data_IF_095180093938
#
_entry.id   IF_095180093938
#
_cell.length_a   1.000
_cell.length_b   1.000
_cell.length_c   1.000
_cell.angle_alpha   90.00
_cell.angle_beta   90.00
_cell.angle_gamma   90.00
#
_symmetry.space_group_name_H-M   'P 1'
#
loop_
_entity.id
_entity.type
_entity.pdbx_description
1 polymer ?
#
# COMPACT_ATOMS: atom_id res chain seq x y z
N UNK A 1 26.68 -14.62 3.55
CA UNK A 1 25.67 -15.15 3.02
C UNK A 1 24.84 -15.67 4.14
N UNK A 2 24.02 -14.74 4.79
CA UNK A 2 22.99 -15.72 5.38
C UNK A 2 22.24 -16.62 5.01
N UNK A 3 22.22 -17.78 5.83
CA UNK A 3 21.30 -18.96 5.59
C UNK A 3 20.39 -19.18 6.37
N UNK A 4 19.02 -19.56 6.19
CA UNK A 4 18.35 -18.95 7.15
C UNK A 4 17.00 -20.76 7.01
N UNK A 5 16.39 -21.34 7.83
CA UNK A 5 15.95 -22.66 7.95
C UNK A 5 14.61 -22.17 7.89
N UNK A 6 13.93 -22.98 6.76
CA UNK A 6 12.23 -22.80 6.18
C UNK A 6 11.48 -23.20 7.38
N UNK A 7 11.75 -24.00 8.45
CA UNK A 7 11.15 -24.25 9.59
C UNK A 7 10.92 -23.49 10.29
N UNK A 8 10.99 -22.38 10.54
CA UNK A 8 10.63 -21.37 11.73
C UNK A 8 9.98 -20.39 10.83
N UNK A 9 8.33 -21.09 10.66
CA UNK A 9 7.13 -20.35 10.26
C UNK A 9 7.01 -19.06 10.62
N UNK A 10 7.11 -19.08 12.19
CA UNK A 10 6.38 -17.71 13.10
C UNK A 10 7.41 -16.24 12.08
N UNK A 11 8.05 -16.61 11.45
CA UNK A 11 9.10 -15.20 11.09
C UNK A 11 7.84 -15.05 9.71
N UNK A 12 7.22 -15.77 9.29
CA UNK A 12 6.87 -15.56 7.80
C UNK A 12 5.49 -15.06 8.19
N UNK A 13 5.24 -13.57 7.35
CA UNK A 13 4.35 -12.83 7.38
C UNK A 13 3.02 -12.78 6.69
N UNK A 14 3.60 -13.32 5.35
CA UNK A 14 1.77 -13.89 4.04
C UNK A 14 2.95 -15.17 3.53
N UNK A 15 1.73 -15.67 3.07
CA UNK A 15 2.10 -16.84 1.91
C UNK A 15 1.36 -16.41 1.11
N UNK A 16 1.84 -16.45 0.04
CA UNK A 16 1.20 -16.05 -1.28
C UNK A 16 1.45 -17.62 -2.26
N UNK A 17 0.00 -18.12 -2.79
CA UNK A 17 0.36 -18.97 -3.97
C UNK A 17 -0.01 -18.73 -5.05
N UNK A 18 1.21 -19.16 -6.01
CA UNK A 18 1.20 -19.13 -7.27
C UNK A 18 0.70 -20.24 -8.03
N UNK A 19 -0.59 -20.42 -8.78
CA UNK A 19 -0.89 -21.16 -9.49
C UNK A 19 -0.62 -21.49 -10.91
N UNK A 20 0.76 -22.32 -10.35
CA UNK A 20 1.54 -22.46 -11.98
C UNK A 20 1.42 -23.69 -12.40
N UNK A 21 0.72 -23.93 -13.39
CA UNK A 21 0.39 -25.22 -13.97
C UNK A 21 1.78 -25.60 -14.07
N UNK A 22 1.65 -26.85 -14.01
CA UNK A 22 2.69 -28.24 -14.61
C UNK A 22 4.07 -27.73 -14.11
N UNK A 23 4.40 -27.13 -13.40
CA UNK A 23 5.82 -26.66 -12.52
C UNK A 23 6.42 -26.15 -13.30
N UNK A 24 5.60 -24.91 -14.03
CA UNK A 24 6.07 -24.03 -15.46
C UNK A 24 7.02 -22.60 -15.01
N UNK A 25 7.12 -22.76 -13.21
CA UNK A 25 8.21 -21.23 -12.78
C UNK A 25 9.00 -21.53 -13.11
N UNK A 26 9.57 -20.79 -13.89
CA UNK A 26 11.34 -20.33 -14.75
C UNK A 26 11.94 -19.76 -13.67
N UNK A 27 11.53 -18.23 -13.28
CA UNK A 27 12.34 -17.31 -11.98
C UNK A 27 11.41 -16.28 -11.40
N UNK A 28 12.41 -16.42 -10.00
CA UNK A 28 11.66 -14.91 -9.26
C UNK A 28 12.76 -13.98 -9.02
N UNK A 29 11.88 -13.22 -9.20
CA UNK A 29 12.81 -11.69 -9.08
C UNK A 29 12.37 -10.38 -8.41
N UNK A 30 13.35 -9.73 -7.00
CA UNK A 30 12.41 -8.76 -6.73
C UNK A 30 13.04 -7.12 -6.87
N UNK A 31 12.41 -6.50 -7.05
CA UNK A 31 12.96 -5.12 -7.31
C UNK A 31 13.73 -4.78 -6.05
N UNK A 32 14.42 -3.79 -6.25
CA UNK A 32 15.97 -3.01 -5.36
C UNK A 32 15.35 -3.18 -3.99
N UNK A 33 14.44 -2.94 -3.61
CA UNK A 33 13.76 -2.52 -2.51
C UNK A 33 12.77 -3.49 -1.52
N UNK A 34 12.40 -4.45 -1.77
CA UNK A 34 12.11 -5.94 -1.99
C UNK A 34 10.15 -5.51 -2.04
N UNK A 35 9.77 -4.82 -2.46
CA UNK A 35 8.86 -4.45 -2.09
C UNK A 35 7.48 -5.24 -3.42
N UNK A 36 8.24 -5.44 -4.58
CA UNK A 36 7.59 -6.19 -5.79
C UNK A 36 8.16 -7.43 -5.85
N UNK A 37 7.70 -8.94 -5.79
CA UNK A 37 8.07 -9.57 -6.75
C UNK A 37 7.59 -10.05 -7.71
N UNK A 38 8.17 -10.67 -8.54
CA UNK A 38 7.85 -11.02 -9.99
C UNK A 38 7.87 -12.51 -10.07
N UNK A 39 7.31 -12.93 -10.85
CA UNK A 39 6.87 -14.64 -11.11
C UNK A 39 6.80 -15.23 -12.97
N UNK A 40 8.08 -15.69 -13.35
CA UNK A 40 8.15 -15.60 -14.81
C UNK A 40 7.34 -16.86 -14.97
N UNK A 41 6.77 -17.59 -15.92
CA UNK A 41 6.94 -18.95 -16.24
C UNK A 41 6.88 -19.46 -17.89
N UNK A 42 7.56 -20.21 -18.03
CA UNK A 42 8.11 -20.66 -19.43
C UNK A 42 7.42 -20.32 -20.30
N UNK A 43 5.97 -20.79 -20.00
CA UNK A 43 4.26 -20.20 -21.17
C UNK A 43 4.59 -18.80 -21.29
N UNK A 44 5.38 -18.02 -20.77
CA UNK A 44 5.20 -16.41 -21.29
C UNK A 44 4.43 -15.52 -19.82
N UNK A 45 4.26 -15.93 -18.66
CA UNK A 45 3.11 -15.49 -18.11
C UNK A 45 4.37 -14.75 -17.27
N UNK A 46 3.69 -13.23 -16.63
CA UNK A 46 4.26 -12.68 -15.59
C UNK A 46 2.81 -12.34 -14.67
N UNK A 47 3.64 -12.78 -13.27
CA UNK A 47 2.57 -12.18 -12.13
C UNK A 47 3.23 -11.85 -11.50
N UNK A 48 3.37 -10.21 -10.64
CA UNK A 48 3.89 -9.42 -10.68
C UNK A 48 2.58 -9.46 -8.76
N UNK A 49 3.11 -9.42 -7.47
CA UNK A 49 2.88 -9.30 -6.26
C UNK A 49 3.76 -8.32 -5.24
N UNK A 50 2.64 -7.34 -4.70
CA UNK A 50 2.80 -6.33 -4.06
C UNK A 50 3.37 -6.95 -2.60
N UNK A 51 4.67 -7.12 -1.69
CA UNK A 51 4.88 -7.46 -0.83
C UNK A 51 4.50 -6.68 0.51
N UNK A 52 4.44 -5.59 0.49
CA UNK A 52 4.36 -4.63 1.40
C UNK A 52 3.52 -2.91 0.75
N UNK A 53 2.19 -2.86 1.11
CA UNK A 53 1.82 -1.40 0.60
C UNK A 53 2.34 -0.35 0.95
N UNK A 54 3.03 0.35 0.09
CA UNK A 54 3.67 1.74 0.66
C UNK A 54 3.16 2.35 1.65
N UNK A 55 3.74 2.96 2.40
CA UNK A 55 3.31 4.06 3.81
C UNK A 55 3.72 4.85 3.40
N UNK A 56 2.43 5.65 2.90
CA UNK A 56 1.93 7.06 2.79
C UNK A 56 1.33 7.63 3.96
N UNK A 57 1.60 8.83 4.68
CA UNK A 57 0.91 9.71 5.38
C UNK A 57 1.57 11.10 5.49
N UNK A 58 0.51 11.99 5.70
CA UNK A 58 0.36 13.42 6.30
C UNK A 58 -0.01 13.77 7.36
N UNK A 59 0.37 15.00 8.51
CA UNK A 59 -0.23 15.60 9.82
C UNK A 59 -0.71 16.72 9.64
N UNK A 60 -1.41 17.71 9.88
CA UNK A 60 -1.70 18.62 10.24
C UNK A 60 -2.43 19.45 11.35
N UNK A 61 -1.73 19.81 12.29
CA UNK A 61 -2.45 20.01 13.69
C UNK A 61 -2.45 19.09 14.53
N UNK A 62 -3.57 18.46 14.91
CA UNK A 62 -4.06 17.12 15.50
C UNK A 62 -4.86 15.73 14.63
N UNK A 63 -4.51 16.28 13.44
CA UNK A 63 -4.94 15.42 12.38
C UNK A 63 -3.97 14.79 11.25
N UNK A 64 -4.36 13.28 11.06
CA UNK A 64 -3.45 12.11 10.81
C UNK A 64 -3.91 12.04 9.62
N UNK A 65 -3.78 12.01 8.32
CA UNK A 65 -3.90 10.98 7.36
C UNK A 65 -2.86 9.91 6.88
N UNK A 66 -3.56 8.85 6.43
CA UNK A 66 -2.74 7.47 5.81
C UNK A 66 -3.43 7.00 5.11
N UNK A 67 -2.16 6.22 3.99
CA UNK A 67 -3.07 5.89 2.72
C UNK A 67 -3.44 3.86 3.02
N UNK A 68 -4.64 4.26 3.47
CA UNK A 68 -5.63 2.89 4.53
C UNK A 68 -5.70 1.79 3.19
N UNK A 69 -5.51 2.01 2.03
CA UNK A 69 -5.67 1.23 0.67
C UNK A 69 -5.17 1.99 -0.58
N UNK A 70 -4.87 1.48 -1.78
CA UNK A 70 -3.89 1.73 -2.85
C UNK A 70 -5.04 3.04 -3.08
N UNK A 71 -6.10 3.14 -3.26
CA UNK A 71 -7.71 4.15 -3.28
C UNK A 71 -8.20 4.99 -2.01
N UNK A 72 -7.37 4.64 -0.99
CA UNK A 72 -8.30 5.36 -0.19
C UNK A 72 -7.57 5.96 1.03
N UNK A 73 -7.88 6.69 1.59
CA UNK A 73 -6.68 7.72 2.40
C UNK A 73 -8.28 7.50 4.18
N UNK A 74 -7.39 7.27 4.84
CA UNK A 74 -8.49 7.25 6.20
C UNK A 74 -7.31 8.43 7.12
N UNK A 75 -8.56 9.78 7.65
CA UNK A 75 -8.12 10.47 8.49
C UNK A 75 -8.08 10.02 10.00
N UNK A 76 -7.81 10.36 10.94
CA UNK A 76 -7.01 10.28 12.06
C UNK A 76 -7.05 11.31 13.17
N UNK A 77 -7.85 11.68 14.61
CA UNK A 77 -7.21 12.72 15.20
C UNK A 77 -6.06 11.82 16.10
N UNK A 78 -5.34 13.10 16.96
CA UNK A 78 -4.48 12.17 17.30
C UNK A 78 -4.81 11.59 18.42
N UNK A 79 -4.14 10.27 19.19
CA UNK A 79 -4.80 10.09 20.23
C UNK A 79 -6.21 9.36 20.11
N UNK A 80 -6.67 8.97 19.03
CA UNK A 80 -7.76 8.29 18.69
C UNK A 80 -7.69 6.88 17.77
N UNK A 81 -8.29 6.31 18.28
CA UNK A 81 -8.31 4.66 17.32
C UNK A 81 -9.33 4.69 16.25
N UNK A 82 -10.25 6.18 16.24
CA UNK A 82 -11.19 5.48 15.40
C UNK A 82 -11.41 6.59 14.21
N UNK A 83 -11.61 6.27 13.30
CA UNK A 83 -11.52 6.46 11.76
C UNK A 83 -12.02 8.38 12.12
N UNK A 84 -11.95 9.53 12.01
CA UNK A 84 -12.66 10.47 11.76
C UNK A 84 -12.91 10.57 10.31
N UNK A 85 -12.41 10.45 9.64
CA UNK A 85 -12.79 10.36 7.72
C UNK A 85 -11.91 9.34 7.16
N UNK A 86 -13.71 8.57 6.07
CA UNK A 86 -12.51 8.76 5.23
C UNK A 86 -12.62 8.58 3.35
N UNK A 87 -11.55 8.93 2.99
CA UNK A 87 -11.76 9.75 1.33
C UNK A 87 -11.22 8.53 0.65
N UNK A 88 -12.26 8.24 -0.74
CA UNK A 88 -11.86 7.61 -2.01
C UNK A 88 -10.87 8.69 -2.56
N UNK A 89 -10.13 8.29 -3.10
CA UNK A 89 -9.40 8.53 -4.05
C UNK A 89 -9.19 7.68 -5.36
N UNK A 90 -9.46 8.14 -6.45
CA UNK A 90 -9.19 6.84 -8.40
C UNK A 90 -7.84 6.51 -8.54
N UNK A 91 -6.86 7.22 -7.28
CA UNK A 91 -5.50 6.44 -8.72
C UNK A 91 -4.27 6.42 -7.16
N UNK A 92 -3.89 5.26 -6.96
CA UNK A 92 -3.06 5.49 -6.41
C UNK A 92 -1.69 6.43 -5.91
N UNK A 93 -1.63 6.83 -5.03
CA UNK A 93 -0.47 8.40 -5.15
C UNK A 93 0.85 7.80 -4.96
N UNK A 94 1.99 8.68 -4.88
CA UNK A 94 3.20 8.50 -4.75
C UNK A 94 3.77 9.65 -3.79
N UNK A 95 2.78 10.52 -3.18
CA UNK A 95 2.81 11.30 -1.67
C UNK A 95 1.40 11.92 -1.78
N UNK A 96 0.94 12.18 -0.32
CA UNK A 96 0.11 13.20 0.36
C UNK A 96 0.69 13.97 0.89
N UNK A 97 -0.49 15.16 0.61
CA UNK A 97 -0.13 16.48 1.90
C UNK A 97 -1.88 16.48 2.57
N UNK A 98 -1.74 16.79 4.25
CA UNK A 98 -3.09 17.10 4.56
C UNK A 98 -3.16 19.13 4.95
N UNK A 99 -4.15 19.39 4.51
CA UNK A 99 -4.34 20.64 4.77
C UNK A 99 -5.22 20.67 5.74
N UNK A 100 -6.46 22.05 6.18
CA UNK A 100 -7.50 22.12 6.93
C UNK A 100 -8.53 21.64 6.86
N UNK A 101 -8.80 21.71 5.35
CA UNK A 101 -10.46 20.97 5.07
C UNK A 101 -10.30 20.12 3.25
N UNK A 102 -8.30 20.42 2.95
CA UNK A 102 -8.20 19.50 1.74
C UNK A 102 -7.24 18.42 2.12
N UNK A 103 -7.23 17.36 1.12
CA UNK A 103 -6.02 16.47 0.78
C UNK A 103 -6.00 16.73 -0.12
N UNK A 104 -4.13 16.97 -0.69
CA UNK A 104 -3.82 16.62 -2.00
C UNK A 104 -2.72 15.15 -1.77
N UNK A 105 -3.11 14.74 -3.47
CA UNK A 105 -2.34 13.61 -3.70
C UNK A 105 -1.40 13.96 -4.96
N UNK A 106 -0.52 13.32 -5.01
CA UNK A 106 0.45 13.63 -6.53
C UNK A 106 0.56 12.38 -6.86
N UNK A 107 0.85 11.95 -8.35
CA UNK A 107 1.33 10.85 -8.94
C UNK A 107 1.94 11.71 -10.42
N UNK A 108 2.61 11.15 -10.74
CA UNK A 108 4.06 11.47 -11.81
C UNK A 108 4.02 13.22 -11.26
N UNK A 109 3.81 13.49 -12.44
CA UNK A 109 3.50 15.09 -12.58
C UNK A 109 2.60 15.82 -12.27
N UNK A 110 1.49 15.55 -11.50
CA UNK A 110 0.14 16.00 -11.28
C UNK A 110 -0.49 15.79 -10.07
N UNK A 111 -1.54 16.90 -9.42
CA UNK A 111 -1.66 17.02 -8.12
C UNK A 111 -3.02 16.77 -8.33
N UNK A 112 -3.81 16.05 -7.34
CA UNK A 112 -5.77 16.27 -6.92
C UNK A 112 -5.63 16.53 -5.14
N UNK A 113 -6.46 17.72 -5.46
CA UNK A 113 -7.02 18.13 -4.40
C UNK A 113 -8.72 17.26 -3.98
N UNK A 114 -8.56 16.69 -2.84
CA UNK A 114 -9.41 16.12 -2.27
C UNK A 114 -10.45 17.14 -1.34
N UNK A 115 -12.17 17.30 -0.98
CA UNK A 115 -12.42 17.91 -0.22
C UNK A 115 -12.48 17.15 1.47
N UNK A 116 -12.44 17.28 2.63
CA UNK A 116 -12.29 15.90 3.76
C UNK A 116 -14.21 16.70 3.97
N UNK A 117 -14.54 15.83 3.81
CA UNK A 117 -16.31 16.16 3.65
C UNK A 117 -16.10 15.41 5.73
N UNK A 118 -16.56 16.48 6.58
CA UNK A 118 -16.59 16.89 7.77
C UNK A 118 -18.19 15.42 7.80
N UNK A 119 -17.61 14.59 8.58
CA UNK A 119 -18.66 13.47 8.90
C UNK A 119 -19.58 14.01 10.32
N UNK A 120 -20.45 15.07 10.22
CA UNK A 120 -20.92 15.14 11.45
C UNK A 120 -21.60 14.12 12.22
N UNK A 121 -20.70 13.85 13.26
CA UNK A 121 -21.37 13.21 14.05
C UNK A 121 -22.65 13.21 14.68
N UNK A 122 -23.41 12.63 14.81
CA UNK A 122 -24.48 12.62 15.50
C UNK A 122 -24.53 12.75 17.11
#
# INVERSE_FOLDING_TARGET
IRIREMSRLDEIVEIVEVDIKNNDLCSISTNYDGRLVAASTRSGTLHLFLTKMPMLGAAYRNTIAILSSLNEITLFREGEKNPLAVVKIELEPTRIALGPKHIAITMNNRAWLYEIAETKGK
#
